data_IF_854510057153
#
_entry.id   IF_854510057153
#
_cell.length_a   1.000
_cell.length_b   1.000
_cell.length_c   1.000
_cell.angle_alpha   90.00
_cell.angle_beta   90.00
_cell.angle_gamma   90.00
#
_symmetry.space_group_name_H-M   'P 1'
#
loop_
_entity.id
_entity.type
_entity.pdbx_description
1 polymer ?
#
# COMPACT_ATOMS: atom_id res chain seq x y z
N UNK A 1 8.74 3.13 -17.86
CA UNK A 1 8.02 3.01 -16.91
C UNK A 1 6.63 2.89 -17.29
N UNK A 2 5.74 1.68 -17.04
CA UNK A 2 4.77 0.72 -17.45
C UNK A 2 3.63 1.55 -16.02
N UNK A 3 3.04 2.55 -16.11
CA UNK A 3 2.00 2.63 -14.78
C UNK A 3 1.52 1.45 -14.08
N UNK A 4 1.36 0.89 -13.01
CA UNK A 4 0.71 0.27 -12.90
C UNK A 4 -0.52 0.79 -11.85
N UNK A 5 -2.01 -0.20 -12.96
CA UNK A 5 -3.26 0.71 -12.53
C UNK A 5 -3.52 0.12 -11.67
N UNK A 6 -3.30 0.39 -10.22
CA UNK A 6 -4.20 0.03 -9.12
C UNK A 6 -5.14 1.48 -8.56
N UNK A 7 -6.42 0.74 -8.32
CA UNK A 7 -7.41 1.23 -7.55
C UNK A 7 -7.48 2.16 -6.46
N UNK A 8 -7.40 2.95 -5.63
CA UNK A 8 -7.90 3.41 -4.56
C UNK A 8 -8.72 2.60 -3.35
N UNK A 9 -9.58 1.73 -3.82
CA UNK A 9 -10.37 0.46 -3.34
C UNK A 9 -9.09 -0.72 -2.61
N UNK A 10 -8.17 -1.04 -3.86
CA UNK A 10 -7.36 -2.36 -4.09
C UNK A 10 -5.97 -1.88 -3.02
N UNK A 11 -5.95 -0.44 -2.98
CA UNK A 11 -4.52 -0.33 -2.40
C UNK A 11 -5.55 -0.09 -0.80
N UNK A 12 -6.53 0.39 -0.17
CA UNK A 12 -7.22 0.13 0.98
C UNK A 12 -7.49 -1.09 1.43
N UNK A 13 -7.44 -1.87 0.79
CA UNK A 13 -7.81 -3.39 1.23
C UNK A 13 -6.58 -4.04 1.28
N UNK A 14 -5.44 -3.79 0.58
CA UNK A 14 -4.17 -4.58 0.94
C UNK A 14 -3.49 -4.13 2.00
N UNK A 15 -3.96 -2.38 2.59
CA UNK A 15 -3.08 -2.06 3.84
C UNK A 15 -3.88 -2.17 4.95
N UNK A 16 -5.38 -2.97 4.67
CA UNK A 16 -6.47 -3.50 5.91
C UNK A 16 -5.77 -4.92 5.99
N UNK A 17 -5.25 -5.84 4.36
CA UNK A 17 -4.72 -6.91 5.05
C UNK A 17 -3.24 -6.94 5.92
N UNK A 18 -2.32 -5.43 5.43
CA UNK A 18 -1.12 -5.45 6.40
C UNK A 18 -1.59 -5.02 7.68
N UNK A 19 -2.43 -4.87 8.37
CA UNK A 19 -2.92 -4.59 9.53
C UNK A 19 -2.35 -2.52 9.58
N UNK A 20 -3.10 -2.22 8.18
CA UNK A 20 -3.07 -0.96 8.50
C UNK A 20 -4.33 -0.40 8.14
N UNK A 21 -4.79 0.09 9.49
CA UNK A 21 -6.48 0.49 9.39
C UNK A 21 -6.31 2.07 8.80
N UNK A 22 -5.44 2.86 9.37
CA UNK A 22 -5.43 4.18 8.82
C UNK A 22 -4.16 4.53 7.99
N UNK A 23 -4.68 5.39 6.53
CA UNK A 23 -3.72 5.52 5.88
C UNK A 23 -2.46 6.85 6.36
N UNK A 24 -3.14 7.38 6.98
CA UNK A 24 -2.31 8.39 7.89
C UNK A 24 -0.98 7.83 8.30
N UNK A 25 -1.07 6.76 8.92
CA UNK A 25 0.07 6.06 9.77
C UNK A 25 1.40 5.40 8.69
N UNK A 26 0.81 5.47 7.52
CA UNK A 26 1.69 5.26 6.66
C UNK A 26 2.70 6.55 5.83
N UNK A 27 4.36 6.39 6.19
CA UNK A 27 4.77 7.28 5.11
C UNK A 27 5.53 6.71 4.09
N UNK A 28 5.14 5.61 3.83
CA UNK A 28 5.66 5.50 2.60
C UNK A 28 4.69 3.53 2.33
N UNK A 29 4.35 3.78 1.04
CA UNK A 29 4.03 2.27 0.64
C UNK A 29 4.07 2.30 -1.18
N UNK A 30 5.06 0.99 -1.32
CA UNK A 30 6.00 0.48 -2.21
C UNK A 30 5.23 -1.08 -3.00
N UNK A 31 5.09 -0.94 -4.17
CA UNK A 31 4.52 -1.79 -5.08
C UNK A 31 5.81 -2.86 -5.11
N UNK A 32 5.73 -4.18 -5.22
CA UNK A 32 6.96 -4.74 -5.34
C UNK A 32 6.31 -5.74 -6.66
N UNK A 33 7.02 -6.10 -7.52
CA UNK A 33 7.51 -6.84 -8.76
C UNK A 33 6.48 -8.08 -8.67
N UNK A 34 6.05 -8.48 -7.37
CA UNK A 34 5.31 -9.58 -7.18
C UNK A 34 3.71 -9.41 -6.91
N UNK A 35 3.35 -7.90 -6.84
CA UNK A 35 2.34 -7.38 -6.84
C UNK A 35 1.38 -7.21 -5.37
N UNK A 36 2.86 -7.64 -4.34
CA UNK A 36 2.66 -7.22 -2.75
C UNK A 36 2.88 -5.66 -2.16
N UNK A 37 2.57 -5.03 -1.28
CA UNK A 37 2.65 -3.59 -0.44
C UNK A 37 3.61 -4.20 0.60
N UNK A 38 4.77 -3.62 0.41
CA UNK A 38 5.33 -3.21 1.31
C UNK A 38 5.38 -1.96 2.00
N UNK A 39 4.73 -2.11 3.35
CA UNK A 39 4.39 -0.76 4.10
C UNK A 39 5.43 0.19 5.41
N UNK A 40 5.83 1.10 5.36
CA UNK A 40 6.48 1.89 6.06
C UNK A 40 5.51 3.01 7.19
N UNK A 41 5.19 2.53 8.29
CA UNK A 41 4.81 2.95 9.32
C UNK A 41 5.55 4.88 9.77
N UNK A 42 4.75 5.79 10.05
CA UNK A 42 5.13 6.69 10.71
C UNK A 42 5.60 6.64 12.03
N UNK A 43 7.22 6.96 12.56
CA UNK A 43 7.35 7.38 13.62
C UNK A 43 6.57 7.88 14.46
#
# INVERSE_FOLDING_TARGET
MTKERVTESELKETLRKSEVMDIAQVRYAILETDGKISVIKRS
#
